data_IF_364579768461
#
_entry.id   IF_364579768461
#
_cell.length_a   1.000
_cell.length_b   1.000
_cell.length_c   1.000
_cell.angle_alpha   90.00
_cell.angle_beta   90.00
_cell.angle_gamma   90.00
#
_symmetry.space_group_name_H-M   'P 1'
#
loop_
_entity.id
_entity.type
_entity.pdbx_description
1 polymer ?
#
# COMPACT_ATOMS: atom_id res chain seq x y z
N UNK A 1 -5.90 17.13 25.66
CA UNK A 1 -5.34 17.02 24.56
C UNK A 1 -5.62 17.06 23.39
N UNK A 2 -5.32 18.49 22.32
CA UNK A 2 -5.97 18.64 21.07
C UNK A 2 -5.43 17.23 19.94
N UNK A 3 -6.63 16.54 19.54
CA UNK A 3 -6.07 15.55 18.32
C UNK A 3 -6.02 16.12 17.17
N UNK A 4 -4.32 16.15 16.99
CA UNK A 4 -3.97 16.93 15.61
C UNK A 4 -4.74 16.13 14.58
N UNK A 5 -5.75 16.16 14.07
CA UNK A 5 -6.01 16.51 12.37
C UNK A 5 -5.18 16.46 11.46
N UNK A 6 -4.55 15.33 10.63
CA UNK A 6 -3.76 16.14 9.75
C UNK A 6 -4.46 16.43 8.36
N UNK A 7 -4.61 17.46 7.50
CA UNK A 7 -4.30 17.76 6.00
C UNK A 7 -4.23 16.77 5.60
N UNK A 8 -5.08 16.53 3.99
CA UNK A 8 -4.69 16.13 3.12
C UNK A 8 -3.20 16.27 2.36
N UNK A 9 -2.64 17.69 2.04
CA UNK A 9 -1.17 17.95 2.02
C UNK A 9 -0.50 17.07 3.01
N UNK A 10 -0.76 17.38 4.36
CA UNK A 10 0.40 16.64 4.77
C UNK A 10 0.34 15.31 5.15
N UNK A 11 -0.92 14.14 4.98
CA UNK A 11 -0.38 13.21 4.26
C UNK A 11 -0.05 12.71 3.57
N UNK A 12 -0.39 13.53 2.20
CA UNK A 12 0.70 13.45 0.83
C UNK A 12 2.73 13.20 1.34
N UNK A 13 2.14 14.36 1.81
CA UNK A 13 4.01 15.26 2.45
C UNK A 13 4.47 13.63 3.06
N UNK A 14 3.73 13.40 4.10
CA UNK A 14 4.49 12.49 4.88
C UNK A 14 4.23 11.17 4.40
N UNK A 15 3.63 10.45 3.56
CA UNK A 15 3.60 9.44 2.72
C UNK A 15 4.51 9.62 1.70
N UNK A 16 5.32 10.63 0.67
CA UNK A 16 6.45 10.42 -0.02
C UNK A 16 7.64 10.56 0.18
N UNK A 17 7.57 11.38 2.27
CA UNK A 17 8.54 11.35 2.43
C UNK A 17 8.94 10.21 3.15
N UNK A 18 8.19 9.45 3.72
CA UNK A 18 7.78 8.06 4.12
C UNK A 18 8.71 7.04 3.19
N UNK A 19 7.71 7.48 1.86
CA UNK A 19 8.65 6.35 1.14
C UNK A 19 9.91 6.71 0.30
N UNK A 20 10.17 7.79 0.43
CA UNK A 20 11.68 7.63 0.39
C UNK A 20 13.03 7.72 1.47
N UNK A 21 12.40 7.84 2.44
CA UNK A 21 13.10 6.73 3.66
C UNK A 21 12.90 5.40 3.45
N UNK A 22 12.11 4.59 3.24
CA UNK A 22 11.90 3.48 3.13
C UNK A 22 13.04 2.81 1.97
N UNK A 23 12.79 3.31 0.85
CA UNK A 23 13.53 3.41 -0.86
C UNK A 23 15.17 3.63 -0.06
N UNK A 24 15.83 4.29 0.75
CA UNK A 24 17.03 4.32 1.19
C UNK A 24 17.27 3.17 2.29
N UNK A 25 16.29 3.21 3.29
CA UNK A 25 16.30 1.95 4.00
C UNK A 25 16.63 0.46 3.83
N UNK A 26 16.25 0.17 2.66
CA UNK A 26 16.47 -0.71 2.02
C UNK A 26 17.66 -1.54 1.79
N UNK A 27 18.44 -0.01 1.60
CA UNK A 27 19.81 -0.18 1.37
C UNK A 27 20.86 -0.50 3.40
N UNK A 28 19.95 0.16 4.16
CA UNK A 28 20.55 -0.30 5.60
C UNK A 28 19.57 -0.81 6.68
N UNK A 29 19.87 -2.04 7.05
CA UNK A 29 18.96 -2.76 7.70
C UNK A 29 19.24 -2.09 9.20
N UNK A 30 18.23 -1.70 10.24
CA UNK A 30 17.82 -1.76 11.93
C UNK A 30 17.03 -1.00 12.41
N UNK A 31 16.31 -0.16 11.63
CA UNK A 31 15.27 1.41 11.35
C UNK A 31 13.73 -0.16 11.67
N UNK A 32 12.77 0.71 12.65
CA UNK A 32 11.54 0.39 12.88
C UNK A 32 10.53 1.36 12.13
N UNK A 33 9.59 0.77 12.00
CA UNK A 33 8.41 2.05 10.95
C UNK A 33 8.34 2.70 11.57
N UNK A 34 7.92 2.91 12.64
CA UNK A 34 8.17 3.60 13.38
C UNK A 34 9.35 5.41 13.94
N UNK A 35 10.33 4.51 13.50
CA UNK A 35 11.35 5.13 13.17
C UNK A 35 11.20 6.52 12.01
N UNK A 36 11.03 5.73 10.83
CA UNK A 36 10.63 5.62 9.78
C UNK A 36 9.64 7.05 9.58
N UNK A 37 8.77 7.18 10.15
CA UNK A 37 7.68 7.91 10.65
C UNK A 37 7.95 9.41 11.33
N UNK A 38 8.89 8.99 12.33
CA UNK A 38 9.41 10.30 13.07
C UNK A 38 10.15 10.99 12.48
N UNK A 39 11.17 10.65 11.97
CA UNK A 39 11.88 10.78 10.65
C UNK A 39 11.35 11.70 9.53
N UNK A 40 10.20 11.16 9.10
CA UNK A 40 9.73 11.82 7.65
C UNK A 40 8.65 13.01 8.72
N UNK A 41 7.88 12.96 9.66
CA UNK A 41 7.40 14.15 10.30
C UNK A 41 8.46 15.31 10.65
N UNK A 42 9.84 14.80 10.85
CA UNK A 42 10.74 16.19 11.45
C UNK A 42 11.54 16.69 10.24
N UNK A 43 11.29 15.63 8.87
CA UNK A 43 11.92 16.17 7.50
C UNK A 43 10.59 17.28 7.20
N UNK A 44 9.52 16.83 7.46
CA UNK A 44 8.54 17.83 7.17
C UNK A 44 8.47 19.02 7.85
N UNK A 45 8.11 19.02 8.93
CA UNK A 45 8.56 19.91 10.36
C UNK A 45 9.93 21.04 9.48
N UNK A 46 10.97 20.64 9.17
CA UNK A 46 12.37 20.90 8.69
C UNK A 46 11.80 21.58 7.43
N UNK A 47 11.03 21.31 6.40
CA UNK A 47 10.82 21.90 5.48
C UNK A 47 9.58 23.46 5.74
N UNK A 48 8.71 22.89 6.19
CA UNK A 48 8.00 23.99 6.48
C UNK A 48 8.19 25.05 7.18
N UNK A 49 9.09 25.12 8.04
CA UNK A 49 10.15 25.84 8.54
C UNK A 49 11.16 26.92 7.74
N UNK A 50 11.17 25.77 6.74
CA UNK A 50 12.13 26.58 5.66
C UNK A 50 11.85 27.25 4.53
N UNK A 51 10.16 27.14 4.68
CA UNK A 51 9.23 27.55 3.52
C UNK A 51 9.70 26.87 2.34
N UNK A 52 10.22 25.39 1.80
CA UNK A 52 10.63 24.37 1.01
C UNK A 52 9.60 23.27 0.98
N UNK A 53 7.88 23.45 1.17
CA UNK A 53 7.12 22.64 1.35
C UNK A 53 6.13 24.11 1.34
N UNK A 54 5.15 23.39 0.34
CA UNK A 54 4.05 24.38 0.04
C UNK A 54 2.45 23.43 0.19
N UNK A 55 2.08 23.42 1.38
CA UNK A 55 0.57 22.77 1.99
C UNK A 55 -0.22 23.60 0.74
N UNK A 56 -0.88 22.77 0.35
CA UNK A 56 -2.65 23.03 -0.14
C UNK A 56 -3.23 22.17 0.07
N UNK A 57 -4.85 22.16 -0.49
CA UNK A 57 -5.78 21.60 0.40
C UNK A 57 -5.90 20.38 0.09
N UNK A 58 -5.10 20.04 -1.07
CA UNK A 58 -5.44 18.18 -1.62
C UNK A 58 -4.00 17.70 -1.45
N UNK A 59 -3.03 18.46 -1.45
CA UNK A 59 -1.79 17.77 -2.00
C UNK A 59 -0.35 19.06 -1.36
N UNK A 60 0.63 17.97 -1.44
CA UNK A 60 1.86 19.10 -0.70
C UNK A 60 3.11 19.05 -1.89
N UNK A 61 3.71 20.04 -2.43
CA UNK A 61 4.52 20.85 -3.13
C UNK A 61 5.41 20.81 -2.57
N UNK A 62 6.42 19.77 -2.60
CA UNK A 62 8.18 20.10 -2.21
C UNK A 62 9.36 20.88 -3.35
N UNK A 63 9.66 21.83 -3.17
CA UNK A 63 10.56 23.18 -3.72
C UNK A 63 11.28 22.33 -4.32
N UNK A 64 11.49 22.01 -6.25
CA UNK A 64 12.52 21.31 -6.76
C UNK A 64 13.98 21.09 -6.74
N UNK A 65 14.43 22.03 -5.88
CA UNK A 65 15.84 21.84 -5.33
C UNK A 65 15.99 21.17 -4.02
N UNK A 66 14.55 20.43 -3.03
CA UNK A 66 14.59 19.79 -2.74
C UNK A 66 15.13 17.98 -2.69
N UNK A 67 16.25 17.87 -2.62
CA UNK A 67 16.67 16.08 -2.38
C UNK A 67 15.83 15.53 -1.47
N UNK A 68 15.03 14.55 -1.62
CA UNK A 68 14.41 13.92 -0.69
C UNK A 68 15.16 13.10 -0.29
N UNK A 69 15.97 12.29 -1.13
CA UNK A 69 16.76 11.40 -0.67
C UNK A 69 18.06 11.93 0.03
N UNK A 70 18.22 12.72 -0.03
CA UNK A 70 19.30 13.50 0.55
C UNK A 70 18.24 13.63 2.48
N UNK A 71 17.05 14.12 2.70
CA UNK A 71 16.67 14.51 3.58
C UNK A 71 16.19 13.58 4.19
N UNK A 72 15.88 12.35 3.24
CA UNK A 72 15.81 10.82 4.22
C UNK A 72 17.01 10.81 4.88
N UNK A 73 18.17 10.56 4.47
CA UNK A 73 19.67 10.09 4.67
C UNK A 73 19.89 11.45 6.25
N UNK A 74 19.77 12.27 6.41
CA UNK A 74 19.84 13.59 7.02
C UNK A 74 19.13 13.10 8.51
N UNK A 75 17.47 12.67 8.43
CA UNK A 75 16.77 13.00 8.87
C UNK A 75 16.97 11.12 9.73
N UNK A 76 17.35 10.51 9.07
CA UNK A 76 18.21 8.91 10.21
C UNK A 76 19.41 9.02 10.62
N UNK A 77 20.33 9.86 9.88
CA UNK A 77 21.31 10.26 10.18
C UNK A 77 22.09 11.02 11.66
N UNK A 78 20.81 11.41 11.53
CA UNK A 78 20.82 12.43 13.15
C UNK A 78 20.20 11.59 13.93
N UNK A 79 19.56 10.17 14.31
CA UNK A 79 19.19 9.47 14.96
C UNK A 79 20.29 8.64 15.42
N UNK A 80 21.54 8.26 15.07
CA UNK A 80 22.43 7.82 15.48
C UNK A 80 23.38 8.44 16.46
N UNK A 81 22.79 10.04 16.35
CA UNK A 81 23.50 11.22 17.53
C UNK A 81 22.52 10.78 18.41
N UNK A 82 22.99 10.43 19.75
CA UNK A 82 22.04 10.29 20.80
C UNK A 82 21.34 11.88 21.26
N UNK A 83 22.09 13.02 20.57
CA UNK A 83 21.86 14.17 21.09
C UNK A 83 20.26 15.13 19.92
N UNK A 84 20.09 14.29 19.32
CA UNK A 84 18.77 14.61 18.29
C UNK A 84 17.58 13.99 18.81
N UNK A 85 16.69 15.00 19.70
CA UNK A 85 15.54 14.10 20.07
C UNK A 85 14.59 14.88 18.70
N UNK A 86 13.56 14.02 18.29
CA UNK A 86 12.69 14.42 17.49
C UNK A 86 11.60 15.94 18.28
N UNK A 87 11.76 16.85 17.61
CA UNK A 87 11.00 17.99 18.28
C UNK A 87 9.49 17.35 18.37
N UNK A 88 8.83 17.61 19.35
CA UNK A 88 7.50 17.50 19.61
C UNK A 88 6.56 17.66 18.57
N UNK A 89 6.58 18.93 17.63
CA UNK A 89 5.72 18.86 16.64
C UNK A 89 5.67 17.72 15.80
N UNK A 90 7.21 16.99 15.49
CA UNK A 90 7.26 16.02 14.82
C UNK A 90 6.73 14.58 15.81
N UNK A 91 6.61 14.28 16.66
CA UNK A 91 6.59 13.25 17.39
C UNK A 91 4.52 13.40 17.28
N UNK A 92 4.03 14.60 17.27
CA UNK A 92 2.72 14.18 17.23
C UNK A 92 2.25 14.29 15.89
N UNK A 93 2.84 14.79 14.77
CA UNK A 93 2.53 14.65 13.38
C UNK A 93 2.68 13.53 13.22
N UNK A 94 3.80 11.97 13.27
CA UNK A 94 4.09 10.91 13.75
C UNK A 94 3.08 10.24 13.93
N UNK A 95 2.60 10.08 15.42
CA UNK A 95 1.56 9.90 16.11
C UNK A 95 0.71 10.14 15.28
N UNK A 96 -0.10 11.20 14.68
CA UNK A 96 -1.23 11.68 13.94
C UNK A 96 -1.09 10.56 12.50
N UNK A 97 -0.33 10.57 12.02
CA UNK A 97 -0.15 9.53 10.63
C UNK A 97 0.08 8.48 10.72
N UNK A 98 0.26 8.07 11.99
CA UNK A 98 0.03 6.27 12.45
C UNK A 98 -1.05 5.91 12.87
N UNK A 99 -1.86 6.92 13.22
CA UNK A 99 -3.61 6.45 13.61
C UNK A 99 -4.08 6.46 11.65
N UNK A 100 -4.06 7.85 11.37
CA UNK A 100 -4.56 7.63 10.05
C UNK A 100 -4.17 6.45 9.25
N UNK A 101 -3.08 5.77 9.27
CA UNK A 101 -2.42 4.22 8.22
C UNK A 101 -3.46 3.77 8.49
N UNK A 102 -3.14 3.30 10.22
CA UNK A 102 -4.29 2.42 10.71
C UNK A 102 -5.61 2.35 10.41
N UNK A 103 -6.72 3.78 10.16
CA UNK A 103 -7.77 3.78 10.08
C UNK A 103 -7.93 3.46 8.36
N UNK A 104 -7.08 3.80 7.50
CA UNK A 104 -7.21 3.23 6.47
C UNK A 104 -7.20 1.48 5.90
N UNK A 105 -6.37 1.38 6.71
CA UNK A 105 -6.37 -0.12 6.84
C UNK A 105 -6.96 -0.40 7.15
N UNK A 106 -7.67 -0.25 8.11
CA UNK A 106 -9.06 -0.91 8.82
C UNK A 106 -10.24 -0.95 7.91
N UNK A 107 -10.46 0.58 7.02
CA UNK A 107 -11.29 0.33 6.16
C UNK A 107 -11.04 0.00 4.48
N UNK A 108 -9.78 -0.19 4.48
CA UNK A 108 -9.32 -0.87 3.37
C UNK A 108 -9.89 -2.97 4.16
N UNK A 109 -9.54 -3.20 4.72
CA UNK A 109 -10.10 -4.60 5.33
C UNK A 109 -11.74 -4.80 4.92
N UNK A 110 -12.17 -3.60 5.82
CA UNK A 110 -13.87 -3.61 5.65
C UNK A 110 -14.53 -3.48 3.89
N UNK A 111 -13.61 -2.79 3.79
CA UNK A 111 -14.15 -3.02 1.60
C UNK A 111 -13.97 -4.30 0.98
N UNK A 112 -12.50 -5.12 1.30
CA UNK A 112 -12.30 -5.93 1.13
C UNK A 112 -13.58 -7.02 1.33
N UNK A 113 -13.46 -7.34 2.83
CA UNK A 113 -14.48 -8.14 3.36
C UNK A 113 -15.96 -7.73 2.61
N UNK A 114 -16.29 -6.64 2.47
CA UNK A 114 -17.85 -6.13 1.53
C UNK A 114 -17.58 -6.76 -0.11
N UNK A 115 -16.59 -6.69 -0.59
CA UNK A 115 -16.04 -7.29 -1.91
C UNK A 115 -16.71 -8.68 -1.54
N UNK A 116 -15.53 -9.74 -1.01
CA UNK A 116 -15.76 -10.81 -0.96
C UNK A 116 -17.20 -11.40 -0.74
N UNK A 117 -17.73 -10.74 0.17
CA UNK A 117 -19.33 -11.01 1.20
C UNK A 117 -19.98 -11.00 -0.55
N UNK A 118 -20.23 -9.67 -1.56
CA UNK A 118 -21.01 -9.90 -2.52
C UNK A 118 -20.28 -10.79 -3.65
N UNK A 119 -19.22 -11.27 -3.78
CA UNK A 119 -18.35 -12.21 -4.67
C UNK A 119 -19.31 -13.75 -3.99
N UNK A 120 -19.08 -13.70 -2.90
CA UNK A 120 -20.21 -15.35 -2.22
C UNK A 120 -21.04 -15.36 -2.32
N UNK A 121 -22.02 -14.23 -2.32
CA UNK A 121 -23.25 -14.18 -2.39
C UNK A 121 -24.12 -14.57 -3.82
N UNK A 122 -23.57 -13.86 -5.02
CA UNK A 122 -23.16 -13.90 -6.34
C UNK A 122 -23.16 -15.43 -6.54
N UNK A 123 -22.16 -16.56 -6.01
CA UNK A 123 -21.45 -17.57 -6.04
C UNK A 123 -22.70 -18.37 -5.78
N UNK A 124 -23.40 -18.50 -4.45
CA UNK A 124 -24.60 -18.73 -4.54
C UNK A 124 -25.67 -18.74 -4.99
N UNK A 125 -25.94 -18.14 -5.80
CA UNK A 125 -26.93 -17.62 -6.61
C UNK A 125 -26.93 -18.26 -7.69
N UNK A 126 -25.58 -18.25 -8.32
CA UNK A 126 -24.92 -19.05 -9.59
C UNK A 126 -25.57 -20.37 -9.29
N UNK A 127 -25.23 -20.82 -7.80
CA UNK A 127 -24.66 -22.06 -7.87
C UNK A 127 -26.10 -23.12 -7.70
N UNK A 128 -27.06 -22.24 -6.55
CA UNK A 128 -27.90 -22.78 -6.11
C UNK A 128 -29.19 -21.63 -6.33
N UNK A 129 -30.61 -22.26 -7.14
CA UNK A 129 -32.03 -21.42 -6.95
C UNK A 129 -32.56 -20.76 -5.97
N UNK A 130 -33.21 -19.93 -6.04
CA UNK A 130 -34.00 -19.16 -4.95
C UNK A 130 -34.74 -20.16 -4.03
N UNK A 131 -35.24 -21.60 -4.24
CA UNK A 131 -36.29 -22.06 -3.48
C UNK A 131 -35.05 -23.10 -2.93
N UNK A 132 -33.95 -23.22 -3.19
CA UNK A 132 -32.79 -23.69 -2.38
C UNK A 132 -31.68 -23.30 -1.38
N UNK A 133 -32.12 -21.90 -1.27
CA UNK A 133 -31.42 -21.13 -0.78
C UNK A 133 -32.22 -19.75 -0.50
N UNK A 134 -33.12 -19.25 0.65
CA UNK A 134 -34.26 -18.37 0.44
C UNK A 134 -33.04 -16.75 0.83
N UNK A 135 -31.98 -17.27 1.53
CA UNK A 135 -31.07 -16.01 2.09
C UNK A 135 -29.62 -16.00 2.28
N UNK A 136 -28.86 -15.83 0.81
CA UNK A 136 -27.35 -16.08 1.22
C UNK A 136 -26.66 -15.43 1.70
N UNK A 137 -27.20 -14.10 1.98
CA UNK A 137 -26.68 -13.01 2.53
C UNK A 137 -26.37 -12.73 4.09
N UNK A 138 -27.57 -14.01 4.47
CA UNK A 138 -27.59 -14.22 6.02
C UNK A 138 -26.38 -15.53 6.12
N UNK A 139 -26.16 -16.79 5.01
CA UNK A 139 -25.34 -17.41 5.47
C UNK A 139 -23.73 -16.86 5.49
N UNK A 140 -23.42 -16.11 4.17
CA UNK A 140 -22.48 -15.52 3.93
C UNK A 140 -21.84 -14.28 5.23
N UNK A 141 -22.60 -13.53 5.97
CA UNK A 141 -22.22 -13.24 7.30
C UNK A 141 -21.94 -14.28 8.06
N UNK A 142 -22.59 -15.14 8.25
CA UNK A 142 -22.34 -16.55 9.33
C UNK A 142 -21.18 -17.25 8.78
N UNK A 143 -20.73 -17.10 7.58
CA UNK A 143 -19.44 -17.63 7.44
C UNK A 143 -18.40 -16.66 7.78
N UNK A 144 -18.46 -15.41 7.04
CA UNK A 144 -17.34 -14.22 7.77
C UNK A 144 -17.08 -13.94 9.09
N UNK A 145 -18.40 -13.96 9.42
CA UNK A 145 -18.21 -13.72 11.34
C UNK A 145 -17.67 -15.45 11.55
N UNK A 146 -17.93 -16.14 11.95
CA UNK A 146 -17.51 -17.46 12.41
C UNK A 146 -16.65 -17.83 12.40
N UNK A 147 -15.66 -17.80 10.95
CA UNK A 147 -14.25 -18.76 10.48
C UNK A 147 -13.64 -17.82 9.96
N UNK A 148 -13.05 -16.58 11.08
CA UNK A 148 -13.03 -15.19 10.24
C UNK A 148 -11.48 -15.04 10.06
N UNK A 149 -10.44 -15.79 9.53
CA UNK A 149 -8.94 -15.80 9.07
C UNK A 149 -8.70 -16.91 7.94
N UNK A 150 -9.08 -17.76 8.57
CA UNK A 150 -8.91 -19.51 7.82
C UNK A 150 -9.98 -19.33 6.65
N UNK A 151 -10.89 -19.27 6.64
CA UNK A 151 -11.81 -18.88 5.79
C UNK A 151 -12.03 -18.18 4.77
N UNK A 152 -11.67 -16.98 4.59
CA UNK A 152 -11.32 -15.73 3.88
C UNK A 152 -9.93 -15.84 3.41
N UNK A 153 -8.95 -16.72 4.34
CA UNK A 153 -7.79 -16.64 3.60
C UNK A 153 -7.88 -18.33 2.20
N UNK A 154 -8.39 -18.83 2.67
CA UNK A 154 -9.21 -20.15 1.72
C UNK A 154 -9.87 -19.57 0.20
N UNK A 155 -10.51 -19.07 0.65
CA UNK A 155 -11.66 -18.21 -0.86
C UNK A 155 -10.65 -17.08 -1.70
N UNK A 156 -9.47 -16.42 -0.74
CA UNK A 156 -8.50 -15.56 -1.50
C UNK A 156 -7.32 -16.65 -2.23
N UNK A 157 -6.81 -17.53 -1.85
CA UNK A 157 -6.16 -19.31 -2.22
C UNK A 157 -6.86 -19.82 -3.29
N UNK A 158 -8.29 -19.91 -2.95
CA UNK A 158 -9.23 -20.23 -4.70
C UNK A 158 -9.08 -19.34 -5.59
N UNK A 159 -9.23 -18.23 -5.07
CA UNK A 159 -9.28 -17.27 -6.25
C UNK A 159 -7.60 -17.18 -7.33
N UNK A 160 -6.85 -17.34 -6.33
CA UNK A 160 -5.52 -16.89 -6.92
C UNK A 160 -5.00 -18.00 -7.94
N UNK A 161 -5.73 -19.35 -7.33
CA UNK A 161 -5.50 -20.31 -8.00
C UNK A 161 -6.14 -20.57 -9.72
N UNK A 162 -7.63 -20.01 -9.76
CA UNK A 162 -8.78 -19.99 -10.23
C UNK A 162 -8.01 -18.84 -11.48
N UNK A 163 -7.42 -18.13 -10.78
CA UNK A 163 -6.66 -17.14 -11.77
C UNK A 163 -5.17 -17.64 -12.75
N UNK A 164 -4.30 -18.75 -11.76
CA UNK A 164 -3.38 -18.93 -12.43
C UNK A 164 -3.09 -19.56 -13.87
N UNK A 165 -4.35 -20.60 -14.11
CA UNK A 165 -4.35 -21.01 -15.98
C UNK A 165 -4.40 -19.82 -16.81
N UNK A 166 -5.26 -18.58 -16.42
CA UNK A 166 -5.46 -17.38 -17.38
C UNK A 166 -4.19 -16.54 -17.47
N UNK A 167 -3.87 -15.70 -15.94
CA UNK A 167 -2.18 -15.73 -16.65
C UNK A 167 -1.33 -16.22 -16.98
N UNK A 168 -1.16 -17.54 -16.91
CA UNK A 168 0.14 -18.64 -17.61
C UNK A 168 -0.86 -17.84 -18.69
N UNK A 169 -1.81 -17.99 -19.93
CA UNK A 169 -1.84 -17.97 -21.14
C UNK A 169 -1.90 -16.85 -21.31
N UNK A 170 -1.95 -15.75 -20.85
CA UNK A 170 -1.45 -14.76 -21.13
C UNK A 170 0.02 -14.36 -21.18
N UNK A 171 0.45 -14.84 -20.30
CA UNK A 171 1.95 -15.08 -19.98
C UNK A 171 2.71 -15.62 -21.47
N UNK A 172 2.03 -17.07 -21.92
CA UNK A 172 1.95 -17.62 -22.89
C UNK A 172 2.23 -17.21 -24.18
N UNK A 173 1.32 -16.44 -24.24
CA UNK A 173 0.95 -15.60 -25.79
C UNK A 173 1.36 -14.21 -25.81
N UNK A 174 1.77 -13.76 -24.80
CA UNK A 174 2.77 -12.93 -24.95
C UNK A 174 4.11 -12.69 -24.93
N UNK A 175 4.66 -13.70 -24.40
CA UNK A 175 6.20 -14.09 -24.74
C UNK A 175 6.14 -15.07 -26.64
N UNK A 176 5.07 -15.51 -26.92
CA UNK A 176 5.07 -15.72 -28.34
C UNK A 176 5.31 -14.74 -29.15
N UNK A 177 4.27 -13.44 -28.85
CA UNK A 177 4.92 -12.50 -29.43
C UNK A 177 6.16 -11.60 -29.67
N UNK A 178 7.19 -12.48 -28.21
CA UNK A 178 8.22 -11.36 -28.48
C UNK A 178 9.23 -12.64 -28.84
N UNK A 179 9.34 -13.57 -29.80
CA UNK A 179 9.89 -14.38 -30.49
C UNK A 179 10.57 -13.76 -31.70
N UNK A 180 11.74 -13.45 -31.93
CA UNK A 180 12.22 -12.41 -33.04
C UNK A 180 11.67 -13.25 -34.40
N UNK A 181 11.23 -12.83 -35.44
CA UNK A 181 10.80 -13.03 -36.09
C UNK A 181 12.33 -13.07 -37.08
N UNK A 182 12.95 -14.35 -36.99
CA UNK A 182 14.34 -14.75 -38.05
C UNK A 182 14.59 -15.63 -38.15
N UNK A 183 13.98 -17.01 -38.89
CA UNK A 183 14.47 -18.11 -39.03
C UNK A 183 13.78 -18.13 -40.66
N UNK A 184 14.56 -17.43 -41.51
CA UNK A 184 14.28 -18.45 -42.87
C UNK A 184 14.64 -19.46 -43.28
N UNK A 185 13.56 -20.34 -44.16
CA UNK A 185 13.82 -21.07 -44.70
C UNK A 185 14.83 -21.41 -45.93
N UNK A 186 16.40 -21.77 -45.11
CA UNK A 186 17.35 -21.69 -46.50
C UNK A 186 17.15 -23.13 -46.97
N UNK A 187 16.61 -22.89 -48.18
CA UNK A 187 16.00 -23.52 -49.44
C UNK A 187 17.46 -23.27 -50.39
N UNK A 188 18.44 -24.41 -50.66
CA UNK A 188 19.08 -24.29 -51.54
C UNK A 188 20.45 -23.36 -51.68
N UNK A 189 21.56 -24.12 -51.50
CA UNK A 189 22.90 -24.32 -52.65
C UNK A 189 23.96 -25.33 -51.67
N UNK A 190 24.21 -26.70 -52.63
CA UNK A 190 24.67 -27.65 -52.59
C UNK A 190 24.19 -28.89 -53.58
#
# INVERSE_FOLDING_TARGET
MSQVQLSAAQRDALSRLEQAIIDYQLEQQGFTSRDVRIAAAQALVALEQQGKVALTQDRAYFDPQVDLRHLARSALSDKDDRLSQPSPAAQALALAYSRYLHQERLAQQQHSEQILAQELVATIHSLYGPQEIEDPEQIVTQMLDQTNADFKNACEVARLRALAPLVSAFIADNQALNKPVNSKPDQDRG
#
